data_IF_706841346950
#
_entry.id   IF_706841346950
#
_cell.length_a   1.000
_cell.length_b   1.000
_cell.length_c   1.000
_cell.angle_alpha   90.00
_cell.angle_beta   90.00
_cell.angle_gamma   90.00
#
_symmetry.space_group_name_H-M   'P 1'
#
loop_
_entity.id
_entity.type
_entity.pdbx_description
1 polymer ?
#
# COMPACT_ATOMS: atom_id res chain seq x y z
N UNK A 1 -18.20 -7.85 -8.29
CA UNK A 1 -17.35 -8.19 -7.30
C UNK A 1 -15.98 -6.92 -6.95
N UNK A 2 -15.81 -5.80 -6.45
CA UNK A 2 -14.85 -5.32 -5.93
C UNK A 2 -13.91 -5.70 -5.40
N UNK A 3 -12.45 -5.00 -5.73
CA UNK A 3 -11.12 -5.74 -5.49
C UNK A 3 -10.48 -4.42 -5.89
N UNK A 4 -9.92 -4.18 -4.65
CA UNK A 4 -9.22 -2.90 -4.68
C UNK A 4 -7.68 -2.96 -4.33
N UNK A 5 -6.39 -3.08 -4.66
CA UNK A 5 -5.03 -2.80 -4.14
C UNK A 5 -4.43 -1.33 -3.63
N UNK A 6 -4.32 -1.47 -2.87
CA UNK A 6 -3.23 0.06 -2.56
C UNK A 6 -2.15 0.20 -2.00
N UNK A 7 -1.50 1.03 -1.46
CA UNK A 7 -1.24 1.64 -0.76
C UNK A 7 -1.45 2.72 0.13
N UNK A 8 -0.78 2.58 1.55
CA UNK A 8 -1.26 3.45 2.46
C UNK A 8 0.15 3.53 3.67
N UNK A 9 0.00 4.47 4.36
CA UNK A 9 1.19 4.60 5.57
C UNK A 9 0.56 4.75 6.39
N UNK A 10 1.36 3.85 7.89
CA UNK A 10 0.76 3.31 8.88
C UNK A 10 0.77 4.44 10.08
N UNK A 11 -0.23 5.34 10.13
CA UNK A 11 -0.37 6.55 11.09
C UNK A 11 -0.65 5.84 12.27
N UNK A 12 -0.34 6.14 13.45
CA UNK A 12 -0.28 5.88 14.86
C UNK A 12 -0.65 6.66 15.51
N UNK A 13 -0.75 8.15 15.25
CA UNK A 13 -1.65 8.93 15.92
C UNK A 13 -1.90 9.86 14.81
N UNK A 14 -2.55 11.01 14.89
CA UNK A 14 -3.39 11.76 14.08
C UNK A 14 -2.39 12.57 13.20
N UNK A 15 -2.70 12.47 11.90
CA UNK A 15 -1.80 12.47 10.55
C UNK A 15 -1.00 14.35 11.07
N UNK A 16 -1.92 15.58 11.76
CA UNK A 16 -1.46 17.01 11.71
C UNK A 16 -0.29 16.69 13.24
N UNK A 17 -0.26 15.59 14.01
CA UNK A 17 0.68 15.13 14.42
C UNK A 17 2.13 15.05 14.15
N UNK A 18 2.24 14.61 12.58
CA UNK A 18 3.93 14.14 12.35
C UNK A 18 4.20 15.81 11.23
N UNK A 19 5.76 15.65 11.29
CA UNK A 19 6.07 16.53 10.32
C UNK A 19 6.50 15.76 9.38
N UNK A 20 6.61 17.06 7.89
CA UNK A 20 7.63 16.17 6.64
C UNK A 20 8.36 15.60 6.77
N UNK A 21 9.49 15.51 7.62
CA UNK A 21 10.54 14.19 8.34
C UNK A 21 10.36 13.17 8.86
N UNK A 22 9.06 13.23 9.35
CA UNK A 22 8.36 11.88 10.00
C UNK A 22 8.67 10.78 9.38
N UNK A 23 9.49 9.53 8.85
CA UNK A 23 9.12 8.49 8.08
C UNK A 23 7.94 7.35 8.98
N UNK A 24 7.35 6.98 7.80
CA UNK A 24 5.93 5.41 8.54
C UNK A 24 6.31 4.83 7.68
N UNK A 25 5.73 3.37 8.07
CA UNK A 25 5.87 1.72 7.45
C UNK A 25 4.54 2.24 5.99
N UNK A 26 5.55 1.77 5.19
CA UNK A 26 4.39 1.56 3.78
C UNK A 26 3.76 0.38 3.97
N UNK A 27 2.36 -0.23 4.05
CA UNK A 27 1.32 -0.87 4.23
C UNK A 27 0.54 -1.21 2.96
N UNK A 28 0.37 -2.32 2.41
CA UNK A 28 -0.08 -2.67 1.61
C UNK A 28 -1.96 -2.91 1.88
N UNK A 29 -2.78 -2.40 1.52
CA UNK A 29 -4.24 -2.54 1.82
C UNK A 29 -5.17 -3.02 0.51
N UNK A 30 -5.40 -4.07 1.00
CA UNK A 30 -6.03 -4.43 0.31
C UNK A 30 -8.09 -5.07 0.65
N UNK A 31 -8.78 -4.41 -0.32
CA UNK A 31 -9.83 -4.25 -0.04
C UNK A 31 -10.63 -5.28 -0.97
N UNK A 32 -11.61 -6.48 -0.36
CA UNK A 32 -12.09 -7.28 -1.17
C UNK A 32 -13.24 -7.33 -0.78
N UNK A 33 -14.37 -7.63 -1.80
CA UNK A 33 -15.81 -7.90 -1.39
C UNK A 33 -16.44 -9.09 -2.56
N UNK A 34 -16.98 -10.03 -1.90
CA UNK A 34 -17.46 -11.01 -3.01
C UNK A 34 -18.72 -10.86 -3.55
N UNK A 35 -19.48 -10.59 -3.31
CA UNK A 35 -20.87 -9.35 -3.85
C UNK A 35 -21.52 -8.90 -3.17
N UNK A 36 -22.15 -8.14 -4.12
CA UNK A 36 -23.27 -7.21 -3.44
C UNK A 36 -23.72 -7.02 -1.51
N UNK A 37 -23.96 -8.33 -1.45
CA UNK A 37 -24.68 -8.40 -0.03
C UNK A 37 -23.57 -8.65 1.02
N UNK A 38 -22.02 -8.93 0.66
CA UNK A 38 -21.40 -9.36 1.49
C UNK A 38 -20.68 -8.28 1.87
N UNK A 39 -19.67 -8.56 3.74
CA UNK A 39 -19.25 -7.41 3.71
C UNK A 39 -17.94 -7.58 3.59
N UNK A 40 -17.59 -6.48 3.08
CA UNK A 40 -16.03 -5.79 2.73
C UNK A 40 -14.80 -6.75 3.35
N UNK A 41 -14.17 -7.21 2.72
CA UNK A 41 -12.74 -8.06 3.97
C UNK A 41 -11.79 -6.79 3.25
N UNK A 42 -11.03 -6.32 4.78
CA UNK A 42 -10.07 -5.04 4.35
C UNK A 42 -8.56 -5.97 4.99
N UNK A 43 -7.43 -6.38 4.46
CA UNK A 43 -6.19 -6.81 4.53
C UNK A 43 -5.29 -5.90 4.53
N UNK A 44 -4.47 -5.56 5.48
CA UNK A 44 -3.50 -4.78 5.94
C UNK A 44 -2.04 -5.24 5.60
N UNK A 45 -1.44 -5.35 5.08
CA UNK A 45 0.24 -5.77 5.66
C UNK A 45 1.16 -4.79 5.65
N UNK A 46 1.98 -5.17 6.52
CA UNK A 46 3.15 -4.10 6.39
C UNK A 46 4.45 -4.70 5.05
N UNK A 47 4.82 -3.77 4.54
CA UNK A 47 6.14 -3.62 3.46
C UNK A 47 6.97 -4.22 3.79
N UNK A 48 7.49 -3.57 5.27
CA UNK A 48 9.04 -3.41 5.89
C UNK A 48 9.67 -2.29 5.22
N UNK A 49 9.17 -1.30 4.72
CA UNK A 49 9.25 -0.20 3.74
C UNK A 49 8.98 0.69 4.52
N UNK A 50 9.95 2.05 4.66
CA UNK A 50 9.63 3.58 5.28
C UNK A 50 9.38 4.80 4.47
N UNK A 51 8.87 4.93 4.10
CA UNK A 51 8.57 6.58 3.87
C UNK A 51 8.50 7.87 4.58
N UNK A 52 9.00 9.01 3.95
CA UNK A 52 8.84 9.86 5.09
C UNK A 52 7.62 10.48 4.03
N UNK A 53 6.98 11.37 5.15
CA UNK A 53 5.92 12.12 4.50
C UNK A 53 5.81 13.02 3.07
N UNK A 54 7.02 13.62 2.92
CA UNK A 54 7.16 15.01 1.90
C UNK A 54 7.19 14.10 0.93
N UNK A 55 8.43 12.82 1.01
CA UNK A 55 8.40 11.70 -0.53
C UNK A 55 7.08 11.07 -0.42
N UNK A 56 6.29 11.05 0.11
CA UNK A 56 5.10 10.38 -0.06
C UNK A 56 4.29 10.54 -1.47
N UNK A 57 3.99 10.44 -2.50
CA UNK A 57 3.15 10.77 -3.60
C UNK A 57 1.29 10.28 -2.68
N UNK A 58 0.53 11.45 -2.36
CA UNK A 58 -0.66 11.07 -2.19
C UNK A 58 -2.05 10.89 -3.61
N UNK A 59 -1.71 11.06 -4.27
CA UNK A 59 -2.58 11.09 -5.57
C UNK A 59 -2.67 9.45 -6.37
N UNK A 60 -1.39 9.00 -6.12
CA UNK A 60 -1.35 7.83 -6.64
C UNK A 60 -2.20 6.36 -5.54
N UNK A 61 -2.12 6.81 -4.55
CA UNK A 61 -2.60 5.50 -3.17
C UNK A 61 -3.44 4.82 -3.73
N UNK A 62 -4.27 4.81 -4.62
CA UNK A 62 -5.79 4.21 -5.59
C UNK A 62 -5.06 3.20 -6.68
N UNK A 63 -3.62 3.29 -6.74
CA UNK A 63 -3.51 2.38 -8.15
C UNK A 63 -1.66 2.08 -7.59
N UNK A 64 -2.13 0.50 -7.27
CA UNK A 64 -0.40 -0.32 -6.70
C UNK A 64 0.37 -0.59 -7.93
N UNK A 65 -0.28 -0.10 -9.32
CA UNK A 65 0.70 -0.11 -10.02
C UNK A 65 1.76 0.72 -10.19
N UNK A 66 1.61 1.93 -9.56
CA UNK A 66 2.20 2.97 -10.07
C UNK A 66 3.54 3.15 -8.69
N UNK A 67 4.12 4.12 -8.74
CA UNK A 67 5.20 3.93 -7.79
C UNK A 67 4.87 5.09 -6.92
N UNK A 68 4.99 4.74 -5.42
CA UNK A 68 4.57 5.94 -4.33
C UNK A 68 5.31 6.57 -4.19
N UNK A 69 6.66 6.42 -3.88
CA UNK A 69 7.92 6.93 -3.38
C UNK A 69 8.47 8.01 -4.57
N UNK A 70 8.16 9.50 -4.19
CA UNK A 70 8.62 10.56 -5.07
C UNK A 70 10.13 10.44 -5.13
N UNK A 71 10.76 10.93 -6.11
CA UNK A 71 11.75 11.03 -6.44
C UNK A 71 13.38 11.87 -5.72
N UNK A 72 12.31 12.68 -4.41
CA UNK A 72 12.81 13.61 -3.61
C UNK A 72 13.69 12.45 -2.57
N UNK A 73 13.14 11.31 -2.06
CA UNK A 73 14.11 10.19 -1.23
C UNK A 73 14.96 9.89 -2.03
N UNK A 74 16.16 9.64 -2.05
CA UNK A 74 17.46 9.13 -2.51
C UNK A 74 18.19 7.90 -2.88
N UNK A 75 16.56 7.07 -1.90
CA UNK A 75 16.63 5.92 -2.26
C UNK A 75 15.12 5.28 -2.95
N UNK A 76 14.37 6.82 -3.47
CA UNK A 76 13.16 6.09 -4.10
C UNK A 76 13.28 4.52 -5.19
N UNK A 77 13.83 4.89 -5.83
CA UNK A 77 14.09 3.48 -6.50
C UNK A 77 14.20 2.01 -6.26
N UNK A 78 15.08 1.83 -4.75
CA UNK A 78 14.96 0.40 -4.61
C UNK A 78 14.17 0.38 -3.43
N UNK A 79 12.94 1.63 -2.76
CA UNK A 79 12.36 0.94 -2.40
C UNK A 79 11.05 1.20 -2.99
N UNK A 80 10.92 1.42 -3.81
CA UNK A 80 9.54 1.14 -5.02
C UNK A 80 9.63 -0.18 -5.73
N UNK A 81 10.90 -0.51 -6.10
CA UNK A 81 11.24 -2.06 -6.18
C UNK A 81 11.02 -2.43 -5.18
N UNK A 82 10.95 -2.73 -3.86
CA UNK A 82 10.80 -3.58 -2.99
C UNK A 82 9.43 -3.44 -2.87
N UNK A 83 8.52 -2.24 -2.59
CA UNK A 83 6.88 -2.31 -2.58
C UNK A 83 6.64 -3.09 -3.73
N UNK A 84 7.14 -2.99 -4.98
CA UNK A 84 6.65 -3.47 -6.20
C UNK A 84 6.55 -5.54 -5.77
N UNK A 85 7.51 -5.89 -5.45
CA UNK A 85 8.26 -7.14 -5.20
C UNK A 85 7.03 -7.73 -4.16
N UNK A 86 6.77 -6.54 -2.85
CA UNK A 86 5.97 -6.97 -1.54
C UNK A 86 4.27 -7.02 -2.49
N UNK A 87 3.94 -5.70 -3.73
CA UNK A 87 2.68 -6.03 -3.67
C UNK A 87 2.41 -7.61 -5.03
N UNK A 88 3.44 -7.81 -5.36
CA UNK A 88 3.50 -8.96 -6.07
C UNK A 88 3.51 -10.60 -5.84
N UNK A 89 4.14 -10.45 -4.28
CA UNK A 89 4.12 -11.32 -3.31
C UNK A 89 2.58 -11.36 -2.82
N UNK A 90 2.17 -10.69 -2.77
CA UNK A 90 0.83 -10.06 -2.14
C UNK A 90 -0.48 -10.82 -2.93
N UNK A 91 -0.33 -10.58 -4.33
CA UNK A 91 -1.49 -11.04 -5.44
C UNK A 91 -0.62 -12.58 -5.58
N UNK A 92 0.36 -12.96 -5.47
CA UNK A 92 0.27 -14.47 -5.61
C UNK A 92 -0.58 -15.09 -3.79
N UNK A 93 -0.09 -14.68 -3.41
CA UNK A 93 -0.39 -15.20 -2.22
C UNK A 93 -2.16 -15.06 -1.85
N UNK A 94 -2.34 -14.12 -2.06
CA UNK A 94 -4.32 -14.02 -2.41
C UNK A 94 -5.13 -14.04 -3.30
N UNK A 95 -4.57 -13.75 -4.38
CA UNK A 95 -5.31 -13.12 -5.85
C UNK A 95 -5.80 -14.79 -6.33
N UNK A 96 -4.58 -15.66 -6.38
CA UNK A 96 -4.57 -17.08 -6.78
C UNK A 96 -6.05 -17.93 -5.61
N UNK A 97 -5.73 -17.40 -4.48
CA UNK A 97 -6.37 -18.57 -3.34
C UNK A 97 -8.39 -17.80 -3.98
N UNK A 98 -8.28 -16.82 -4.44
CA UNK A 98 -9.51 -16.07 -4.53
C UNK A 98 -10.19 -16.31 -6.46
N UNK A 99 -8.98 -16.84 -7.36
CA UNK A 99 -9.02 -16.85 -8.46
C UNK A 99 -9.47 -18.10 -8.57
N UNK A 100 -8.82 -18.91 -7.88
CA UNK A 100 -9.24 -21.11 -8.27
C UNK A 100 -10.64 -21.41 -7.59
N UNK A 101 -11.45 -20.47 -7.19
CA UNK A 101 -12.86 -20.39 -6.54
C UNK A 101 -13.84 -20.22 -7.53
#
# INVERSE_FOLDING_TARGET
>A
MKNKLTYSLNYRKPKDQYSDNDELMVCIRYYHKDHKNAKAKIIKKSTGVKCKLVDWDKDWHNNADRSPIMSTDPNYIEKNKLLKQKVDSFKDQYFDSFSNN
#
